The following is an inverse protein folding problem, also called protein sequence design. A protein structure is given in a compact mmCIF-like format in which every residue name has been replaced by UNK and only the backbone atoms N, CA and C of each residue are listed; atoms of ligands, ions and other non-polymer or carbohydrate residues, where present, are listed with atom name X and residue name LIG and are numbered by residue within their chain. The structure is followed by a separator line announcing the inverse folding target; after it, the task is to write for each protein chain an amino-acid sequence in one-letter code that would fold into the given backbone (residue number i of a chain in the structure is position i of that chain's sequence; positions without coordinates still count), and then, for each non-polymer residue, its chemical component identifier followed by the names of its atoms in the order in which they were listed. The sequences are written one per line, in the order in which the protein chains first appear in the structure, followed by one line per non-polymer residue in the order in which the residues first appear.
data_IF_309885342724
#
_entry.id   IF_309885342724
#
_cell.length_a   1.000
_cell.length_b   1.000
_cell.length_c   1.000
_cell.angle_alpha   90.00
_cell.angle_beta   90.00
_cell.angle_gamma   90.00
#
_symmetry.space_group_name_H-M   'P 1'
#
loop_
_entity.id
_entity.type
_entity.pdbx_description
1 polymer ?
#
# COMPACT_ATOMS: atom_id res chain seq x y z
N UNK A 1 24.27 19.97 -4.18
CA UNK A 1 23.02 20.56 -4.43
C UNK A 1 22.51 19.51 -3.23
N UNK A 2 21.90 19.42 -1.57
CA UNK A 2 21.93 18.64 -0.87
C UNK A 2 20.33 17.74 -1.01
N UNK A 3 20.74 16.16 -1.21
CA UNK A 3 19.94 15.43 -1.38
C UNK A 3 18.90 14.67 -0.21
N UNK A 4 17.60 15.29 -0.64
CA UNK A 4 16.99 15.37 0.11
C UNK A 4 16.55 14.06 0.45
N UNK A 5 16.95 13.65 2.44
CA UNK A 5 16.44 12.03 2.77
C UNK A 5 14.83 12.04 2.94
N UNK A 6 14.49 11.20 1.85
CA UNK A 6 12.94 11.00 2.42
C UNK A 6 12.93 9.55 3.46
N UNK A 7 13.76 8.84 3.67
CA UNK A 7 13.39 7.59 4.82
C UNK A 7 13.88 8.55 5.92
N UNK A 8 15.22 9.95 6.12
CA UNK A 8 14.60 10.15 7.57
C UNK A 8 13.62 11.20 7.74
N UNK A 9 13.32 11.58 6.78
CA UNK A 9 11.62 12.25 6.70
C UNK A 9 10.56 11.75 7.10
N UNK A 10 10.12 10.23 6.73
CA UNK A 10 9.49 9.30 6.73
C UNK A 10 9.81 8.55 8.16
N UNK A 11 10.82 8.17 9.01
CA UNK A 11 11.53 7.71 9.93
C UNK A 11 10.81 8.66 11.00
N UNK A 12 11.24 10.59 10.87
CA UNK A 12 10.74 11.03 11.78
C UNK A 12 9.42 11.76 11.82
N UNK A 13 8.86 11.63 10.91
CA UNK A 13 7.86 12.03 10.53
C UNK A 13 6.18 11.09 10.61
N UNK A 14 6.51 9.55 9.98
CA UNK A 14 5.58 8.92 10.07
C UNK A 14 6.41 7.24 11.43
N UNK A 15 7.22 7.47 11.84
CA UNK A 15 7.58 6.53 12.55
C UNK A 15 7.51 5.38 11.98
N UNK A 16 7.78 5.41 10.56
CA UNK A 16 8.48 3.99 9.45
C UNK A 16 9.52 4.64 8.94
N UNK A 17 10.81 3.35 8.72
CA UNK A 17 11.80 3.39 8.34
C UNK A 17 11.12 2.61 6.54
N UNK A 18 10.81 2.86 5.67
CA UNK A 18 10.66 2.48 4.15
C UNK A 18 12.34 1.86 3.55
N UNK A 19 11.89 0.96 2.79
CA UNK A 19 12.73 0.61 1.93
C UNK A 19 12.43 1.33 0.75
N UNK A 20 14.00 1.26 0.30
CA UNK A 20 13.89 1.88 -1.27
C UNK A 20 13.38 0.55 -2.35
N UNK A 21 12.90 1.20 -3.64
CA UNK A 21 12.69 0.36 -3.96
C UNK A 21 13.40 0.56 -5.90
N UNK A 22 13.93 -0.13 -6.13
CA UNK A 22 13.76 -1.82 -6.01
C UNK A 22 14.94 -1.99 -4.70
N UNK A 23 14.33 -3.20 -3.92
CA UNK A 23 14.84 -3.10 -2.76
C UNK A 23 16.57 -3.70 -3.23
N UNK A 24 17.49 -3.37 -1.98
CA UNK A 24 18.61 -3.95 -2.24
C UNK A 24 18.86 -4.92 -1.21
N UNK A 25 18.90 -6.22 -1.71
CA UNK A 25 18.85 -7.46 -0.77
C UNK A 25 20.22 -7.16 0.36
N UNK A 26 21.34 -6.63 -0.38
CA UNK A 26 22.46 -6.86 0.48
C UNK A 26 22.50 -5.55 1.49
N UNK A 27 21.61 -4.39 1.72
CA UNK A 27 20.96 -3.86 2.57
C UNK A 27 20.04 -3.62 3.35
N UNK A 28 19.27 -5.31 3.42
CA UNK A 28 18.43 -5.31 4.22
C UNK A 28 19.33 -6.37 5.95
N UNK A 29 18.40 -6.17 7.20
CA UNK A 29 18.53 -6.55 7.89
C UNK A 29 18.51 -8.09 7.97
N UNK A 30 19.74 -8.46 8.36
CA UNK A 30 19.71 -10.09 8.93
C UNK A 30 18.31 -10.85 8.94
N UNK A 31 17.56 -10.32 9.96
CA UNK A 31 16.69 -10.94 10.53
C UNK A 31 15.54 -10.63 9.54
N UNK A 32 15.45 -9.40 8.43
CA UNK A 32 14.36 -9.44 7.35
C UNK A 32 15.05 -10.73 6.12
N UNK A 33 16.27 -10.97 5.96
CA UNK A 33 16.92 -11.74 5.08
C UNK A 33 16.00 -13.21 5.44
N UNK A 34 16.62 -13.33 6.66
CA UNK A 34 15.88 -14.91 7.05
C UNK A 34 14.67 -15.07 7.03
N UNK A 35 13.59 -14.21 7.42
CA UNK A 35 11.65 -14.22 7.10
C UNK A 35 11.96 -14.43 5.88
N UNK A 36 12.30 -13.29 4.80
CA UNK A 36 12.49 -13.56 3.42
C UNK A 36 12.56 -14.60 2.40
N UNK A 37 13.87 -15.72 3.43
CA UNK A 37 14.61 -16.74 2.63
C UNK A 37 12.96 -17.52 2.95
N UNK A 38 12.40 -17.86 4.10
CA UNK A 38 11.08 -18.60 4.72
C UNK A 38 9.99 -18.50 3.64
N UNK A 39 9.58 -16.96 3.32
CA UNK A 39 8.41 -16.93 3.25
C UNK A 39 7.89 -16.93 1.35
N UNK A 40 9.31 -16.23 0.34
CA UNK A 40 9.45 -16.15 -0.99
C UNK A 40 10.17 -16.96 -1.41
N UNK A 41 10.31 -17.92 -2.09
CA UNK A 41 10.67 -18.26 -3.19
C UNK A 41 10.10 -18.18 -4.42
N UNK A 42 10.55 -17.19 -4.90
CA UNK A 42 9.65 -16.57 -6.59
C UNK A 42 8.07 -16.44 -6.24
N UNK A 43 7.77 -15.41 -6.72
CA UNK A 43 7.42 -14.66 -7.53
C UNK A 43 7.78 -12.73 -7.47
N UNK A 44 8.60 -12.31 -8.47
CA UNK A 44 8.81 -10.58 -8.19
C UNK A 44 8.42 -9.66 -7.36
N UNK A 45 9.75 -9.57 -6.43
CA UNK A 45 9.74 -8.21 -5.82
C UNK A 45 8.22 -7.30 -5.60
N UNK A 46 7.31 -8.25 -4.58
CA UNK A 46 6.68 -7.79 -4.18
C UNK A 46 6.60 -7.12 -3.07
N UNK A 47 6.29 -5.99 -2.19
CA UNK A 47 6.59 -5.59 -0.83
C UNK A 47 6.12 -6.75 -0.01
N UNK A 48 7.05 -7.40 1.41
CA UNK A 48 6.77 -7.73 1.66
C UNK A 48 5.34 -7.17 2.91
N UNK A 49 4.59 -8.36 3.16
CA UNK A 49 3.17 -8.10 3.86
C UNK A 49 3.65 -7.66 4.90
N UNK A 50 3.27 -6.15 5.21
CA UNK A 50 3.58 -5.34 6.49
C UNK A 50 4.71 -4.27 6.58
N UNK A 51 5.22 -4.95 5.33
CA UNK A 51 6.82 -3.70 5.99
C UNK A 51 5.71 -2.70 4.88
N UNK A 52 7.02 -1.73 4.94
CA UNK A 52 6.68 -0.06 3.87
C UNK A 52 7.70 -0.44 3.00
N UNK A 53 7.44 -0.04 1.54
CA UNK A 53 8.28 0.53 0.14
C UNK A 53 7.80 1.36 0.00
N UNK A 54 8.63 2.27 -0.12
CA UNK A 54 8.67 3.66 -1.01
C UNK A 54 9.08 3.19 -2.50
N UNK A 55 7.79 3.82 -3.40
CA UNK A 55 7.66 3.74 -4.71
C UNK A 55 6.66 4.25 -5.24
N UNK A 56 6.92 4.53 -5.82
CA UNK A 56 5.63 6.12 -7.14
C UNK A 56 4.71 5.08 -7.01
N UNK A 57 3.17 5.56 -6.47
CA UNK A 57 1.90 5.15 -6.79
C UNK A 57 1.32 6.06 -7.82
N UNK A 58 0.30 4.80 -8.09
CA UNK A 58 -0.50 5.76 -9.36
C UNK A 58 -2.20 5.44 -9.28
N UNK A 59 -3.21 6.14 -8.85
CA UNK A 59 -4.21 6.05 -8.07
C UNK A 59 -5.46 7.11 -8.97
N UNK A 60 -6.03 6.29 -9.84
CA UNK A 60 -6.64 7.02 -10.99
C UNK A 60 -6.25 7.49 -11.90
N UNK A 61 -6.35 8.72 -11.87
CA UNK A 61 -5.91 9.72 -12.62
C UNK A 61 -5.10 10.71 -11.96
N UNK A 62 -4.34 9.89 -10.87
CA UNK A 62 -3.33 11.21 -10.70
C UNK A 62 -1.78 10.41 -9.56
N UNK A 63 -1.29 10.89 -9.74
CA UNK A 63 0.20 10.23 -9.87
C UNK A 63 1.04 10.45 -8.95
N UNK A 64 1.47 9.56 -7.78
CA UNK A 64 1.83 10.13 -6.58
C UNK A 64 3.75 10.02 -6.42
N UNK A 65 4.11 10.95 -6.82
CA UNK A 65 6.16 10.96 -6.58
C UNK A 65 6.93 10.66 -8.06
N UNK A 66 6.15 10.35 -9.25
CA UNK A 66 6.50 10.71 -10.50
C UNK A 66 5.81 11.22 -11.55
N UNK A 67 6.59 11.32 -12.73
CA UNK A 67 5.54 12.05 -13.57
C UNK A 67 5.01 10.77 -14.69
N UNK A 68 3.86 11.20 -14.99
CA UNK A 68 3.33 10.22 -16.00
C UNK A 68 2.50 10.96 -17.15
N UNK A 69 2.45 10.48 -18.36
CA UNK A 69 1.88 11.52 -18.98
C UNK A 69 0.14 11.59 -19.10
N UNK A 70 -0.29 12.24 -19.48
CA UNK A 70 -1.54 12.08 -18.75
C UNK A 70 -1.97 12.44 -17.64
N UNK A 71 -1.12 11.98 -16.32
CA UNK A 71 -1.73 12.05 -14.99
C UNK A 71 -1.48 13.62 -14.27
N UNK A 72 -1.82 13.72 -13.39
CA UNK A 72 -2.07 14.94 -12.49
C UNK A 72 -0.78 14.13 -11.48
N UNK A 73 0.31 15.01 -11.99
CA UNK A 73 1.45 14.36 -10.44
C UNK A 73 1.22 15.25 -9.11
N UNK A 74 1.17 14.69 -8.08
CA UNK A 74 1.49 15.25 -6.35
C UNK A 74 2.42 14.59 -5.96
N UNK A 75 3.11 15.55 -4.81
CA UNK A 75 3.74 15.18 -3.90
C UNK A 75 5.03 14.80 -4.10
N UNK A 76 6.13 13.91 -3.01
CA UNK A 76 6.93 12.84 -3.28
C UNK A 76 6.66 11.54 -3.27
N UNK A 77 7.60 10.72 -3.76
CA UNK A 77 7.21 9.34 -3.77
C UNK A 77 6.65 8.57 -2.62
N UNK A 78 5.72 8.06 -2.26
CA UNK A 78 4.59 7.49 -0.95
C UNK A 78 5.85 6.43 -0.47
N UNK A 79 5.06 6.15 0.65
CA UNK A 79 5.39 5.07 1.10
C UNK A 79 4.05 4.13 1.14
N UNK A 80 4.52 2.96 0.35
CA UNK A 80 2.80 1.55 0.48
C UNK A 80 3.42 0.69 1.68
N UNK A 81 2.23 0.36 2.21
CA UNK A 81 2.10 -0.93 3.69
C UNK A 81 1.13 -2.06 2.37
N UNK A 82 1.40 -2.90 2.21
CA UNK A 82 0.10 -3.84 1.85
C UNK A 82 0.62 -5.08 2.75
N UNK A 83 -1.28 -4.96 3.28
CA UNK A 83 -1.30 -6.40 4.62
C UNK A 83 -2.46 -7.54 3.75
N UNK A 84 -1.83 -8.26 4.02
CA UNK A 84 -2.83 -9.87 3.58
C UNK A 84 -3.29 -10.78 4.42
N UNK A 85 -4.53 -11.31 4.40
CA UNK A 85 -5.13 -12.13 5.54
C UNK A 85 -5.82 -13.55 4.48
N UNK A 86 -5.49 -14.54 5.20
CA UNK A 86 -6.27 -15.34 4.46
C UNK A 86 -6.93 -16.05 6.14
N UNK A 87 -8.38 -16.35 5.02
CA UNK A 87 -9.11 -16.91 6.37
C UNK A 87 -8.98 -18.42 6.75
N UNK A 88 -8.58 -18.90 7.74
CA UNK A 88 -8.23 -20.14 8.06
C UNK A 88 -9.21 -20.84 9.36
N UNK A 89 -10.27 -21.57 8.93
CA UNK A 89 -11.08 -22.13 10.20
C UNK A 89 -10.09 -23.30 10.98
N UNK A 90 -9.90 -22.89 11.55
CA UNK A 90 -9.47 -24.62 13.06
C UNK A 90 -10.33 -24.86 13.15
N UNK A 91 -10.73 -26.58 13.53
CA UNK A 91 -11.64 -27.20 13.87
C UNK A 91 -10.86 -28.54 14.79
N UNK A 92 -11.06 -28.44 16.10
CA UNK A 92 -10.41 -29.54 17.22
C UNK A 92 -11.38 -30.69 16.73
N UNK A 93 -10.42 -31.48 16.90
CA UNK A 93 -10.99 -32.78 16.60
C UNK A 93 -11.10 -33.64 18.41
N UNK A 94 -12.60 -33.50 18.43
CA UNK A 94 -13.01 -34.24 19.80
C UNK A 94 -12.77 -35.85 19.55
N UNK A 95 -11.96 -36.07 20.99
CA UNK A 95 -11.55 -37.56 20.73
C UNK A 95 -10.51 -37.65 20.13
N UNK A 96 -9.94 -36.98 19.32
CA UNK A 96 -8.91 -37.27 18.62
C UNK A 96 -7.43 -37.86 19.54
N UNK A 97 -6.59 -39.21 19.47
CA UNK A 97 -5.40 -39.47 20.28
C UNK A 97 -3.91 -38.51 19.59
N UNK A 98 -4.46 -38.02 18.90
CA UNK A 98 -2.78 -37.06 18.69
C UNK A 98 -3.51 -35.76 18.58
N UNK A 99 -2.55 -34.77 19.24
CA UNK A 99 -2.46 -33.33 19.25
C UNK A 99 -2.52 -32.34 17.76
N UNK A 100 -3.55 -31.63 17.58
CA UNK A 100 -3.24 -31.32 16.23
C UNK A 100 -5.28 -30.29 16.25
N UNK A 101 -5.09 -29.62 15.43
CA UNK A 101 -6.41 -28.82 14.63
C UNK A 101 -6.51 -28.86 13.34
N UNK A 102 -7.75 -29.32 12.72
CA UNK A 102 -7.81 -29.28 11.06
C UNK A 102 -7.87 -28.24 10.55
N UNK A 103 -6.98 -27.23 9.84
CA UNK A 103 -6.98 -26.09 9.49
C UNK A 103 -7.53 -26.39 8.02
N UNK A 104 -8.61 -25.61 7.82
CA UNK A 104 -9.52 -25.22 6.70
C UNK A 104 -9.40 -23.94 5.79
N UNK A 105 -8.94 -23.84 4.84
CA UNK A 105 -8.84 -22.66 4.32
C UNK A 105 -10.21 -22.51 3.40
N UNK A 106 -10.44 -21.08 3.79
CA UNK A 106 -12.06 -20.46 3.17
C UNK A 106 -11.82 -19.58 2.02
N UNK A 107 -11.47 -18.51 2.66
CA UNK A 107 -10.77 -17.27 1.18
C UNK A 107 -9.49 -16.73 1.65
N UNK A 108 -9.08 -15.72 0.73
CA UNK A 108 -8.35 -14.88 0.66
C UNK A 108 -9.10 -13.32 1.01
N UNK A 109 -9.07 -12.62 2.31
CA UNK A 109 -9.93 -11.79 2.50
C UNK A 109 -8.92 -10.75 1.90
N UNK A 110 -9.74 -9.74 1.53
CA UNK A 110 -9.61 -8.16 0.58
C UNK A 110 -8.00 -7.46 1.43
N UNK A 111 -6.86 -7.02 0.50
CA UNK A 111 -5.80 -6.56 0.78
C UNK A 111 -5.97 -5.25 1.30
N UNK A 112 -5.43 -4.94 2.45
CA UNK A 112 -5.57 -3.70 3.22
C UNK A 112 -4.32 -2.96 2.61
N UNK A 113 -4.18 -1.24 2.14
CA UNK A 113 -3.50 -0.89 1.32
C UNK A 113 -3.19 0.36 1.94
N UNK A 114 -2.26 0.87 2.91
CA UNK A 114 -2.12 2.35 3.48
C UNK A 114 -0.58 2.83 2.68
N UNK A 115 -1.07 4.41 2.11
CA UNK A 115 -0.14 5.16 1.32
C UNK A 115 -0.28 6.32 2.13
N UNK A 116 0.82 5.86 2.47
CA UNK A 116 1.69 7.65 3.82
C UNK A 116 2.66 8.34 2.10
N UNK A 117 2.49 9.30 2.57
CA UNK A 117 2.97 10.69 1.79
C UNK A 117 2.97 11.74 2.10
N UNK A 118 3.93 12.72 1.80
CA UNK A 118 4.20 14.42 1.72
C UNK A 118 3.95 14.84 0.78
N UNK A 119 3.02 16.00 0.96
CA UNK A 119 2.89 17.03 0.01
C UNK A 119 3.66 18.34 0.27
N UNK A 120 4.03 19.17 -0.72
CA UNK A 120 5.36 20.18 -1.04
C UNK A 120 4.88 20.71 -1.73
N UNK A 121 4.62 22.16 -1.56
CA UNK A 121 4.06 23.06 -2.43
C UNK A 121 5.53 23.54 -3.59
N UNK A 122 5.33 22.56 -4.71
CA UNK A 122 6.20 22.95 -5.72
C UNK A 122 6.01 24.30 -6.71
N UNK A 123 5.38 25.08 -6.78
CA UNK A 123 5.21 26.48 -7.60
C UNK A 123 5.97 27.48 -5.84
N UNK A 124 6.04 27.45 -5.08
CA UNK A 124 6.26 27.87 -3.99
C UNK A 124 7.05 27.38 -2.88
N UNK A 125 8.27 26.89 -2.48
CA UNK A 125 8.71 26.90 -1.46
C UNK A 125 8.23 27.19 -0.31
N UNK A 126 7.80 26.27 0.89
CA UNK A 126 7.34 26.71 2.40
C UNK A 126 6.00 27.35 2.30
N UNK A 127 5.08 27.61 1.19
CA UNK A 127 4.00 27.22 1.13
C UNK A 127 2.88 26.52 1.23
N UNK A 128 1.84 26.28 1.73
CA UNK A 128 0.84 25.28 1.82
C UNK A 128 0.73 24.74 0.56
N UNK A 129 0.52 22.97 0.36
CA UNK A 129 0.05 22.65 -1.20
C UNK A 129 -1.08 22.42 -1.00
N UNK A 130 -2.18 23.39 -1.01
CA UNK A 130 -3.54 23.71 -1.53
C UNK A 130 -3.66 22.88 -2.82
N UNK A 131 -3.37 23.04 -3.82
CA UNK A 131 -3.76 22.40 -5.17
C UNK A 131 -3.44 21.09 -5.00
N UNK A 132 -2.58 20.30 -4.51
CA UNK A 132 -2.05 18.67 -4.01
C UNK A 132 -3.07 18.85 -3.72
N UNK A 133 -3.67 19.30 -2.20
CA UNK A 133 -4.55 18.65 -1.08
C UNK A 133 -5.89 18.52 -1.83
N UNK A 134 -6.41 19.51 -2.60
CA UNK A 134 -7.51 18.98 -3.21
C UNK A 134 -7.61 18.28 -4.09
N UNK A 135 -6.65 17.88 -4.70
CA UNK A 135 -6.54 16.60 -5.83
C UNK A 135 -6.68 15.13 -5.05
N UNK A 136 -5.94 15.11 -3.45
CA UNK A 136 -6.40 13.71 -2.96
C UNK A 136 -7.74 13.82 -2.42
N UNK A 137 -8.41 15.34 -2.09
CA UNK A 137 -9.50 15.14 -1.73
C UNK A 137 -10.63 15.03 -2.72
N UNK A 138 -10.22 15.15 -3.62
CA UNK A 138 -11.18 15.21 -5.22
C UNK A 138 -11.14 13.70 -5.21
N UNK A 139 -9.94 12.50 -5.10
CA UNK A 139 -10.12 11.15 -5.34
C UNK A 139 -11.00 10.51 -4.52
N UNK A 140 -10.94 10.85 -3.08
CA UNK A 140 -11.97 10.74 -1.84
C UNK A 140 -13.56 10.57 -2.30
N UNK A 141 -13.75 11.86 -2.99
CA UNK A 141 -14.85 11.88 -3.15
C UNK A 141 -15.65 11.42 -4.16
N UNK A 142 -14.95 10.45 -5.07
CA UNK A 142 -15.18 9.95 -6.41
C UNK A 142 -16.09 8.78 -5.86
N UNK A 143 -16.07 8.31 -4.59
CA UNK A 143 -16.74 7.20 -4.28
C UNK A 143 -17.14 6.02 -4.92
N UNK A 144 -16.10 5.21 -5.96
CA UNK A 144 -16.08 4.38 -6.62
C UNK A 144 -14.83 3.75 -6.78
N UNK A 145 -14.37 2.52 -7.29
CA UNK A 145 -12.85 2.03 -7.93
C UNK A 145 -11.95 2.58 -8.61
N UNK A 146 -11.23 2.62 -7.73
CA UNK A 146 -10.05 3.58 -8.54
C UNK A 146 -9.10 2.87 -9.05
N UNK A 147 -8.74 2.56 -10.41
CA UNK A 147 -7.32 1.75 -10.70
C UNK A 147 -5.95 2.08 -10.17
N UNK A 148 -5.13 0.97 -9.73
CA UNK A 148 -4.22 1.07 -8.72
C UNK A 148 -2.87 0.75 -9.06
N UNK A 149 -1.89 1.42 -9.30
CA UNK A 149 -1.02 0.86 -9.83
C UNK A 149 0.29 1.19 -8.89
N UNK A 150 0.80 0.06 -8.50
CA UNK A 150 2.12 0.20 -7.84
C UNK A 150 3.15 -1.24 -8.15
N UNK A 151 4.72 -1.18 -7.82
CA UNK A 151 5.29 -1.96 -8.62
C UNK A 151 5.38 -2.97 -7.26
N UNK A 152 5.24 -2.68 -6.21
CA UNK A 152 5.14 -3.41 -4.75
C UNK A 152 3.80 -4.52 -4.70
N UNK A 153 2.66 -4.21 -5.58
CA UNK A 153 1.43 -4.47 -5.63
C UNK A 153 1.25 -4.99 -6.92
N UNK A 154 1.97 -5.14 -7.96
CA UNK A 154 1.78 -5.62 -9.58
C UNK A 154 1.09 -7.34 -9.19
N UNK A 155 0.45 -7.36 -10.09
CA UNK A 155 -0.30 -8.70 -10.31
C UNK A 155 -1.36 -9.54 -9.38
N UNK A 156 -1.71 -8.58 -7.87
CA UNK A 156 -2.05 -8.76 -7.06
C UNK A 156 -3.79 -8.45 -7.26
N UNK A 157 -3.91 -7.35 -7.27
CA UNK A 157 -5.18 -6.54 -7.84
C UNK A 157 -5.02 -5.34 -9.05
N UNK A 158 -6.04 -4.84 -9.65
CA UNK A 158 -6.11 -3.52 -10.42
C UNK A 158 -7.19 -2.63 -9.61
N UNK A 159 -7.88 -2.92 -8.75
CA UNK A 159 -8.23 -1.85 -8.49
C UNK A 159 -8.64 -1.38 -7.17
N UNK A 160 -8.81 -0.48 -6.47
CA UNK A 160 -8.64 -0.45 -4.82
C UNK A 160 -9.99 0.71 -4.85
N UNK A 161 -10.52 0.31 -3.57
CA UNK A 161 -11.73 1.39 -2.73
C UNK A 161 -10.87 2.05 -1.73
N UNK A 162 -11.05 3.79 -1.95
CA UNK A 162 -10.61 4.22 -0.59
C UNK A 162 -11.95 4.25 0.61
N UNK A 163 -11.01 4.25 1.69
CA UNK A 163 -12.16 3.65 3.03
C UNK A 163 -11.75 5.08 4.00
N UNK A 164 -10.38 5.76 3.94
CA UNK A 164 -10.01 6.55 4.73
C UNK A 164 -9.07 7.59 4.33
N UNK A 165 -8.88 8.93 4.33
CA UNK A 165 -8.13 9.75 3.96
C UNK A 165 -7.77 10.73 5.19
N UNK A 166 -6.71 10.90 5.39
CA UNK A 166 -5.97 11.97 6.86
C UNK A 166 -4.80 12.45 6.44
N UNK A 167 -5.48 13.62 6.52
CA UNK A 167 -4.23 15.22 6.19
C UNK A 167 -3.66 15.32 7.50
N UNK A 168 -2.20 15.50 8.11
CA UNK A 168 -2.14 15.76 9.34
C UNK A 168 -0.68 16.68 9.13
N UNK A 169 -0.84 18.01 10.16
CA UNK A 169 -0.12 19.04 9.63
C UNK A 169 1.39 18.44 10.49
N UNK A 170 2.82 19.25 9.74
CA UNK A 170 3.94 18.95 10.35
C UNK A 170 4.41 20.10 11.38
N UNK A 171 4.58 20.06 12.63
CA UNK A 171 4.52 20.89 13.66
C UNK A 171 6.13 21.31 12.94
N UNK A 172 7.46 20.63 12.40
CA UNK A 172 8.52 20.95 12.67
C UNK A 172 8.84 21.41 10.70
N UNK A 173 8.00 21.45 9.81
CA UNK A 173 8.00 21.28 8.90
C UNK A 173 6.94 21.98 7.94
N UNK A 174 6.76 23.56 8.73
CA UNK A 174 5.77 24.34 8.09
C UNK A 174 5.73 24.60 6.28
N UNK A 175 4.61 24.54 5.76
CA UNK A 175 4.36 24.24 4.71
C UNK A 175 4.78 23.05 3.98
N UNK A 176 4.54 21.84 4.81
CA UNK A 176 4.47 20.77 4.38
C UNK A 176 3.45 19.83 4.93
N UNK A 177 2.27 19.05 4.19
CA UNK A 177 1.27 17.97 5.51
C UNK A 177 1.57 16.97 4.68
N UNK A 178 1.68 16.01 5.97
CA UNK A 178 1.31 14.59 5.66
C UNK A 178 0.20 14.13 5.37
N UNK A 179 0.08 12.92 4.76
CA UNK A 179 -0.96 12.56 3.92
C UNK A 179 -1.49 10.81 4.35
N UNK A 180 -2.41 10.09 4.86
CA UNK A 180 -2.07 8.92 5.09
C UNK A 180 -3.84 8.67 3.85
N UNK A 181 -3.80 7.63 3.05
CA UNK A 181 -4.93 7.14 2.34
C UNK A 181 -4.81 5.84 2.69
N UNK A 182 -5.66 4.92 3.18
CA UNK A 182 -6.27 4.22 3.15
C UNK A 182 -7.20 3.18 2.22
N UNK A 183 -6.90 2.17 1.98
CA UNK A 183 -7.42 1.34 0.70
C UNK A 183 -8.16 0.19 0.67
N UNK A 184 -8.69 -0.76 0.24
CA UNK A 184 -9.03 -2.19 0.06
C UNK A 184 -9.18 -2.50 -1.37
N UNK A 185 -8.40 -3.59 -1.20
CA UNK A 185 -8.28 -4.16 -2.72
C UNK A 185 -9.67 -4.73 -3.22
N UNK A 186 -10.12 -3.79 -4.53
CA UNK A 186 -11.10 -4.68 -5.43
C UNK A 186 -10.66 -5.35 -7.11
N UNK A 187 -10.87 -6.34 -6.42
CA UNK A 187 -11.23 -7.72 -7.44
C UNK A 187 -12.21 -7.67 -8.34
N UNK A 188 -12.59 -7.43 -9.48
CA UNK A 188 -13.23 -7.59 -10.58
C UNK A 188 -13.98 -8.82 -10.45
N UNK A 189 -13.72 -9.81 -9.19
CA UNK A 189 -13.82 -11.02 -9.20
C UNK A 189 -15.32 -11.55 -10.31
N UNK A 190 -14.65 -11.68 -11.35
CA UNK A 190 -16.18 -12.16 -12.00
C UNK A 190 -17.49 -12.68 -12.03
N UNK A 191 -18.73 -11.58 -12.34
CA UNK A 191 -19.84 -11.78 -11.42
C UNK A 191 -20.28 -13.17 -11.88
N UNK A 192 -19.67 -13.83 -12.89
CA UNK A 192 -20.14 -15.12 -13.76
C UNK A 192 -19.33 -16.40 -12.84
N UNK A 193 -18.39 -16.34 -12.09
CA UNK A 193 -17.96 -17.52 -10.74
C UNK A 193 -19.51 -17.81 -10.06
N UNK A 194 -20.18 -16.67 -9.86
CA UNK A 194 -21.30 -17.08 -8.80
C UNK A 194 -22.33 -17.45 -9.26
N UNK A 195 -22.66 -17.66 -10.94
CA UNK A 195 -23.67 -17.90 -11.66
C UNK A 195 -23.31 -19.66 -12.01
N UNK A 196 -22.13 -19.58 -11.60
CA UNK A 196 -21.51 -21.34 -11.96
C UNK A 196 -22.19 -22.25 -10.86
N UNK A 197 -22.10 -21.76 -9.66
CA UNK A 197 -22.77 -22.79 -8.74
C UNK A 197 -24.49 -22.99 -8.34
N UNK A 198 -24.73 -22.48 -9.41
CA UNK A 198 -26.70 -22.10 -9.31
C UNK A 198 -27.25 -23.12 -9.92
N UNK A 199 -26.63 -24.25 -10.71
CA UNK A 199 -27.19 -26.13 -10.99
C UNK A 199 -26.77 -27.33 -10.53
N UNK A 200 -27.34 -27.80 -9.82
CA UNK A 200 -27.78 -28.94 -9.34
C UNK A 200 -28.46 -29.36 -8.42
#
# INVERSE_FOLDING_TARGET
MAEFDLNGLYEEVAGYRGYPFPVDLDKLPKAVLEQQRNRYRLLTGQAVDGQPVIAPVTLGDVALGHVEEGKTTVGLQPMVVLEGKKRIVKSVIAGGLYDGTVKEFINFDDYKIRVFGVLANRKTQGAYPVDEADLLKGLWLRNESLFFSNVATDGLFENVVITDIKLKELNKAPGMQLYEIKAISDSTLDAERLKGNAKT
#
